data_IF_701239180113
#
_entry.id   IF_701239180113
#
_cell.length_a   1.000
_cell.length_b   1.000
_cell.length_c   1.000
_cell.angle_alpha   90.00
_cell.angle_beta   90.00
_cell.angle_gamma   90.00
#
_symmetry.space_group_name_H-M   'P 1'
#
loop_
_entity.id
_entity.type
_entity.pdbx_description
1 polymer ?
#
# COMPACT_ATOMS: atom_id res chain seq x y z
N UNK A 1 -31.20 -3.83 30.87
CA UNK A 1 -31.17 -4.84 29.79
C UNK A 1 -31.19 -4.59 28.17
N UNK A 2 -30.82 -3.33 28.29
CA UNK A 2 -31.14 -2.82 26.65
C UNK A 2 -29.66 -2.44 26.06
N UNK A 3 -28.17 -2.65 26.64
CA UNK A 3 -26.93 -2.32 26.28
C UNK A 3 -26.06 -3.86 25.49
N UNK A 4 -27.03 -4.43 25.79
CA UNK A 4 -25.57 -5.42 24.71
C UNK A 4 -26.71 -6.01 23.54
N UNK A 5 -27.65 -5.47 23.13
CA UNK A 5 -28.30 -5.59 21.57
C UNK A 5 -27.16 -5.03 20.63
N UNK A 6 -27.27 -3.49 20.89
CA UNK A 6 -26.28 -2.71 19.72
C UNK A 6 -25.02 -3.52 19.08
N UNK A 7 -24.28 -3.57 20.78
CA UNK A 7 -23.43 -4.64 20.04
C UNK A 7 -22.79 -5.77 19.39
N UNK A 8 -24.22 -6.12 19.63
CA UNK A 8 -24.58 -7.86 18.74
C UNK A 8 -24.57 -7.31 17.12
N UNK A 9 -25.18 -6.14 16.39
CA UNK A 9 -25.80 -5.94 15.30
C UNK A 9 -23.96 -5.68 14.69
N UNK A 10 -23.11 -4.59 15.48
CA UNK A 10 -21.71 -4.27 14.74
C UNK A 10 -21.24 -5.45 15.07
N UNK A 11 -21.20 -6.26 15.17
CA UNK A 11 -20.36 -7.23 15.54
C UNK A 11 -20.37 -8.38 14.27
N UNK A 12 -21.98 -8.45 14.02
CA UNK A 12 -22.15 -9.60 12.97
C UNK A 12 -22.34 -8.53 12.01
N UNK A 13 -21.82 -7.39 11.67
CA UNK A 13 -21.20 -6.56 10.11
C UNK A 13 -19.92 -6.15 9.90
N UNK A 14 -18.98 -6.68 11.57
CA UNK A 14 -17.87 -6.19 11.33
C UNK A 14 -17.06 -7.69 11.08
N UNK A 15 -17.20 -8.78 11.89
CA UNK A 15 -16.80 -10.28 11.59
C UNK A 15 -16.35 -10.74 10.11
N UNK A 16 -17.11 -10.53 9.54
CA UNK A 16 -16.27 -11.10 8.01
C UNK A 16 -15.53 -10.26 7.42
N UNK A 17 -15.40 -8.45 7.98
CA UNK A 17 -13.83 -8.07 7.46
C UNK A 17 -13.23 -8.58 8.19
N UNK A 18 -13.45 -8.84 9.50
CA UNK A 18 -12.09 -8.40 10.65
C UNK A 18 -11.15 -10.39 10.10
N UNK A 19 -12.35 -11.50 9.34
CA UNK A 19 -11.75 -12.61 9.07
C UNK A 19 -11.33 -12.69 7.53
N UNK A 20 -11.75 -11.33 6.93
CA UNK A 20 -11.32 -11.29 5.88
C UNK A 20 -9.40 -10.56 5.88
N UNK A 21 -9.88 -9.94 6.29
CA UNK A 21 -7.85 -9.12 6.92
C UNK A 21 -7.56 -10.25 7.82
N UNK A 22 -7.95 -11.35 8.27
CA UNK A 22 -6.84 -12.24 8.93
C UNK A 22 -6.17 -13.07 7.85
N UNK A 23 -7.13 -13.43 6.61
CA UNK A 23 -6.38 -13.91 5.99
C UNK A 23 -4.99 -13.59 4.80
N UNK A 24 -4.08 -14.31 4.68
CA UNK A 24 -3.04 -13.65 3.63
C UNK A 24 -3.62 -13.07 2.12
N UNK A 25 -4.36 -14.05 2.04
CA UNK A 25 -4.92 -13.92 0.72
C UNK A 25 -5.86 -12.41 0.40
N UNK A 26 -6.13 -12.08 1.47
CA UNK A 26 -7.05 -10.60 1.35
C UNK A 26 -6.08 -9.32 0.98
N UNK A 27 -4.86 -8.91 1.26
CA UNK A 27 -3.99 -8.15 0.75
C UNK A 27 -3.75 -8.53 -0.66
N UNK A 28 -3.97 -9.76 -1.71
CA UNK A 28 -3.70 -9.72 -2.84
C UNK A 28 -5.43 -9.40 -3.65
N UNK A 29 -6.37 -9.84 -3.04
CA UNK A 29 -7.75 -9.62 -3.70
C UNK A 29 -8.06 -7.84 -3.50
N UNK A 30 -7.67 -7.21 -2.58
CA UNK A 30 -7.87 -5.52 -2.40
C UNK A 30 -6.75 -5.29 -3.28
N UNK A 31 -5.70 -5.63 -3.82
CA UNK A 31 -4.97 -4.76 -4.82
C UNK A 31 -5.65 -5.29 -6.18
N UNK A 32 -6.06 -6.59 -6.43
CA UNK A 32 -6.30 -6.60 -7.85
C UNK A 32 -7.68 -5.91 -8.14
N UNK A 33 -8.77 -5.42 -6.57
CA UNK A 33 -9.94 -4.60 -6.87
C UNK A 33 -9.04 -3.22 -7.31
N UNK A 34 -8.72 -3.04 -6.45
CA UNK A 34 -8.02 -1.35 -6.65
C UNK A 34 -7.43 -1.28 -8.33
N UNK A 35 -6.71 -2.22 -8.50
CA UNK A 35 -6.03 -2.02 -9.92
C UNK A 35 -7.48 -2.04 -11.49
N UNK A 36 -8.17 -2.83 -10.40
CA UNK A 36 -9.47 -3.00 -11.56
C UNK A 36 -10.27 -1.51 -11.85
N UNK A 37 -10.52 -1.21 -10.72
CA UNK A 37 -11.23 0.05 -10.21
C UNK A 37 -10.62 1.40 -10.99
N UNK A 38 -9.40 1.38 -11.02
CA UNK A 38 -8.16 2.24 -11.40
C UNK A 38 -8.57 1.91 -13.08
N UNK A 39 -7.77 0.83 -13.38
CA UNK A 39 -8.74 0.59 -15.14
C UNK A 39 -9.60 1.25 -15.28
N UNK A 40 -10.99 0.38 -14.63
CA UNK A 40 -12.09 1.24 -15.18
C UNK A 40 -12.21 2.94 -15.43
N UNK A 41 -11.95 3.56 -14.16
CA UNK A 41 -12.09 4.86 -14.12
C UNK A 41 -11.11 5.57 -15.13
N UNK A 42 -9.64 5.20 -15.08
CA UNK A 42 -8.60 5.99 -16.45
C UNK A 42 -9.75 5.42 -17.67
N UNK A 43 -10.43 4.66 -18.15
CA UNK A 43 -10.90 4.24 -19.68
C UNK A 43 -12.37 4.63 -19.62
N UNK A 44 -13.03 5.14 -18.37
CA UNK A 44 -14.47 5.63 -18.37
C UNK A 44 -14.77 7.23 -18.99
N UNK A 45 -15.83 7.76 -19.44
CA UNK A 45 -16.29 9.28 -19.82
C UNK A 45 -15.69 10.17 -18.99
N UNK A 46 -15.20 9.58 -17.23
CA UNK A 46 -14.66 10.44 -16.56
C UNK A 46 -13.18 10.65 -16.63
N UNK A 47 -12.48 10.19 -17.57
CA UNK A 47 -11.07 10.13 -17.75
C UNK A 47 -10.32 11.31 -17.12
N UNK A 48 -10.72 12.54 -17.66
CA UNK A 48 -10.45 13.68 -17.59
C UNK A 48 -10.31 14.39 -16.53
N UNK A 49 -11.23 13.87 -15.55
CA UNK A 49 -11.28 14.22 -14.23
C UNK A 49 -10.09 13.49 -13.77
N UNK A 50 -9.84 12.05 -13.61
CA UNK A 50 -8.60 11.16 -13.43
C UNK A 50 -7.58 11.99 -13.53
N UNK A 51 -7.41 12.09 -14.94
CA UNK A 51 -6.28 12.88 -15.87
C UNK A 51 -6.06 14.38 -14.35
N UNK A 52 -7.03 14.96 -13.73
CA UNK A 52 -6.44 16.40 -13.67
C UNK A 52 -6.18 15.85 -12.10
N UNK A 53 -6.76 14.97 -11.20
CA UNK A 53 -6.48 14.37 -10.38
C UNK A 53 -5.09 13.92 -9.90
N UNK A 54 -4.82 13.04 -10.41
CA UNK A 54 -3.41 12.54 -10.61
C UNK A 54 -2.27 13.86 -11.32
N UNK A 55 -2.36 14.50 -12.02
CA UNK A 55 -1.39 15.51 -12.10
C UNK A 55 -1.65 16.95 -11.51
N UNK A 56 -2.81 17.42 -10.64
CA UNK A 56 -2.86 18.11 -9.54
C UNK A 56 -1.35 18.72 -9.16
N UNK A 57 -0.88 19.87 -9.43
CA UNK A 57 0.22 20.48 -8.63
C UNK A 57 0.45 20.60 -8.01
N UNK A 58 0.65 20.34 -6.66
CA UNK A 58 1.05 20.21 -5.37
C UNK A 58 2.61 21.21 -5.18
N UNK A 59 2.46 22.37 -4.87
CA UNK A 59 3.77 23.12 -4.83
C UNK A 59 3.82 23.51 -3.49
N UNK A 60 5.06 23.22 -2.52
CA UNK A 60 5.11 23.69 -1.35
C UNK A 60 6.88 24.26 -1.48
N UNK A 61 6.65 25.24 -0.86
CA UNK A 61 6.80 26.38 -0.54
C UNK A 61 7.91 27.09 0.28
N UNK A 62 9.07 27.51 0.99
CA UNK A 62 9.51 27.61 2.25
C UNK A 62 10.73 28.65 1.24
N UNK A 63 10.18 30.01 1.63
CA UNK A 63 11.10 30.88 0.96
C UNK A 63 11.03 31.31 -0.50
N UNK A 64 12.15 31.66 -0.73
CA UNK A 64 12.61 31.79 -2.47
C UNK A 64 13.25 30.81 -2.88
N UNK A 65 14.41 29.99 -1.39
CA UNK A 65 15.28 29.28 -1.99
C UNK A 65 14.86 27.43 -2.01
N UNK A 66 13.67 27.27 -1.37
CA UNK A 66 12.72 25.79 -1.44
C UNK A 66 11.40 26.10 -1.75
N UNK A 67 11.63 25.28 -3.52
CA UNK A 67 10.65 25.41 -3.90
C UNK A 67 10.11 23.97 -4.64
N UNK A 68 9.51 22.93 -3.91
CA UNK A 68 9.12 21.72 -4.19
C UNK A 68 7.87 21.34 -5.22
N UNK A 69 7.81 21.43 -6.54
CA UNK A 69 6.41 21.09 -7.21
C UNK A 69 6.21 19.96 -7.94
N UNK A 70 5.08 19.06 -7.56
CA UNK A 70 5.21 17.71 -7.93
C UNK A 70 4.13 17.50 -8.13
N UNK A 71 3.48 16.67 -8.99
CA UNK A 71 2.28 16.17 -9.40
C UNK A 71 1.63 15.32 -8.50
N UNK A 72 0.23 15.36 -7.85
CA UNK A 72 -0.47 14.65 -6.93
C UNK A 72 0.21 12.78 -6.72
N UNK A 73 0.09 12.34 -8.19
CA UNK A 73 0.73 10.99 -8.43
C UNK A 73 2.21 10.78 -7.94
N UNK A 74 2.98 11.91 -8.11
CA UNK A 74 4.36 11.85 -7.81
C UNK A 74 4.84 12.17 -6.21
N UNK A 75 3.44 12.35 -5.30
CA UNK A 75 4.02 12.49 -3.77
C UNK A 75 3.25 11.22 -3.35
N UNK A 76 1.99 10.81 -3.81
CA UNK A 76 1.60 9.90 -3.34
C UNK A 76 2.56 8.49 -3.69
N UNK A 77 3.13 8.74 -5.06
CA UNK A 77 4.16 7.34 -5.17
C UNK A 77 5.80 7.33 -4.49
N UNK A 78 6.38 8.60 -4.44
CA UNK A 78 7.37 8.70 -3.52
C UNK A 78 6.71 8.17 -1.65
N UNK A 79 5.54 8.87 -1.40
CA UNK A 79 5.07 8.68 -0.09
C UNK A 79 4.67 7.17 0.69
N UNK A 80 3.79 6.24 -0.43
CA UNK A 80 3.40 4.78 -0.78
C UNK A 80 4.72 3.99 -0.66
N UNK A 81 5.71 4.58 -1.50
CA UNK A 81 7.10 3.67 -1.53
C UNK A 81 8.21 3.51 -0.06
N UNK A 82 7.75 5.01 0.31
CA UNK A 82 8.77 5.23 1.57
C UNK A 82 8.11 4.08 2.33
N UNK A 83 6.97 4.14 2.66
CA UNK A 83 6.43 3.33 3.62
C UNK A 83 6.30 1.60 3.01
N UNK A 84 6.15 1.40 1.81
CA UNK A 84 6.40 0.01 1.57
C UNK A 84 7.73 -0.56 1.55
N UNK A 85 8.63 0.36 0.87
CA UNK A 85 10.44 -0.03 1.01
C UNK A 85 11.44 -0.01 3.01
N UNK A 86 10.03 0.93 3.48
CA UNK A 86 10.47 0.41 4.86
C UNK A 86 10.12 -0.30 5.81
N UNK A 87 8.75 -1.00 5.49
CA UNK A 87 8.15 -2.56 5.78
C UNK A 87 9.23 -2.94 4.87
N UNK A 88 9.32 -3.62 4.07
CA UNK A 88 10.30 -4.05 2.81
C UNK A 88 11.89 -4.46 3.48
N UNK A 89 12.34 -2.68 4.08
CA UNK A 89 13.55 -3.09 4.24
C UNK A 89 13.65 -3.67 6.11
N UNK A 90 12.68 -3.45 6.50
CA UNK A 90 12.42 -4.06 8.15
C UNK A 90 12.46 -6.08 7.59
N UNK A 91 11.83 -6.13 7.19
CA UNK A 91 11.58 -7.93 6.77
C UNK A 91 12.89 -8.46 6.29
N UNK A 92 13.61 -7.36 5.48
CA UNK A 92 14.93 -8.24 4.89
C UNK A 92 16.48 -7.75 5.87
N UNK A 93 16.25 -7.07 7.01
CA UNK A 93 16.78 -6.87 7.74
C UNK A 93 16.67 -8.36 9.30
N UNK A 94 15.21 -8.17 9.09
CA UNK A 94 15.00 -9.81 9.65
C UNK A 94 15.69 -10.99 9.16
N UNK A 95 15.25 -11.03 7.92
CA UNK A 95 16.00 -12.37 7.46
C UNK A 95 17.56 -12.59 7.51
N UNK A 96 18.35 -11.42 7.19
CA UNK A 96 19.81 -11.07 7.81
C UNK A 96 20.23 -11.46 9.21
N UNK A 97 19.33 -11.21 10.08
CA UNK A 97 20.00 -11.35 11.33
C UNK A 97 19.43 -12.93 11.57
N UNK A 98 18.63 -13.36 11.32
CA UNK A 98 17.48 -14.91 12.05
C UNK A 98 17.09 -15.28 11.60
N UNK A 99 17.05 -15.05 9.80
CA UNK A 99 16.37 -15.82 8.56
C UNK A 99 17.36 -16.30 7.86
N UNK A 100 16.66 -16.74 6.50
CA UNK A 100 17.71 -17.75 5.65
C UNK A 100 18.70 -16.98 4.92
N UNK A 101 18.61 -15.57 5.01
CA UNK A 101 19.67 -14.62 4.62
C UNK A 101 20.97 -14.52 5.51
N UNK A 102 20.80 -15.11 6.68
CA UNK A 102 21.66 -15.30 7.94
C UNK A 102 23.23 -15.82 7.32
N UNK A 103 23.01 -17.02 6.96
CA UNK A 103 24.36 -17.78 5.98
C UNK A 103 24.26 -17.45 4.60
N UNK A 104 25.45 -17.55 4.61
CA UNK A 104 26.01 -17.07 3.07
C UNK A 104 25.71 -18.27 2.41
N UNK A 105 25.91 -19.12 2.80
CA UNK A 105 25.32 -20.33 2.07
C UNK A 105 24.15 -20.35 1.72
N UNK A 106 23.56 -20.29 2.88
CA UNK A 106 21.77 -20.65 2.40
C UNK A 106 21.25 -19.08 1.22
N UNK A 107 21.87 -17.71 1.55
CA UNK A 107 21.75 -16.80 1.06
C UNK A 107 21.77 -17.08 -0.61
N UNK A 108 22.98 -17.54 -0.64
CA UNK A 108 23.24 -17.84 -2.12
C UNK A 108 22.60 -18.53 -3.13
N UNK A 109 21.59 -19.27 -2.53
CA UNK A 109 20.37 -19.70 -3.70
C UNK A 109 19.16 -18.58 -3.68
N UNK A 110 18.77 -18.07 -2.76
CA UNK A 110 17.48 -16.64 -3.68
C UNK A 110 18.54 -15.95 -4.39
N UNK A 111 19.58 -15.55 -3.76
CA UNK A 111 20.12 -14.25 -4.32
C UNK A 111 20.66 -14.93 -6.07
N UNK A 112 20.79 -15.79 -6.28
CA UNK A 112 21.06 -16.65 -7.52
C UNK A 112 19.71 -16.49 -8.41
N UNK A 113 19.07 -17.08 -7.98
CA UNK A 113 17.17 -17.28 -8.30
C UNK A 113 17.07 -15.98 -8.67
N UNK A 114 17.06 -14.90 -7.77
CA UNK A 114 16.18 -13.44 -8.25
C UNK A 114 17.32 -12.63 -9.47
N UNK A 115 18.52 -12.97 -9.63
CA UNK A 115 18.91 -12.56 -10.80
C UNK A 115 19.34 -12.97 -12.17
#
# INVERSE_FOLDING_TARGET
MSVKKATRVFDVFTDPFQRFFQTEASSGILLIMATVIALFWANSPWSGLYDKIINYKLTFQLGELFIISKSLLLWVNDGLMAIFFFVVGLEIKREILTGELSDIKQASMPVIAAV
#
